data_IF_403716666075
#
_entry.id   IF_403716666075
#
_cell.length_a   1.000
_cell.length_b   1.000
_cell.length_c   1.000
_cell.angle_alpha   90.00
_cell.angle_beta   90.00
_cell.angle_gamma   90.00
#
_symmetry.space_group_name_H-M   'P 1'
#
loop_
_entity.id
_entity.type
_entity.pdbx_description
1 polymer ?
#
# COMPACT_ATOMS: atom_id res chain seq x y z
N UNK A 1 14.58 71.95 0.81
CA UNK A 1 15.03 70.46 0.92
C UNK A 1 13.66 69.66 0.44
N UNK A 2 14.29 68.73 -0.40
CA UNK A 2 13.47 67.92 -1.87
C UNK A 2 14.01 66.81 -1.21
N UNK A 3 12.90 65.88 -0.75
CA UNK A 3 12.31 64.78 -0.33
C UNK A 3 11.84 63.80 -1.04
N UNK A 4 13.45 63.02 -1.84
CA UNK A 4 13.34 62.01 -2.47
C UNK A 4 12.52 61.02 -2.16
N UNK A 5 11.92 61.00 -3.48
CA UNK A 5 10.64 59.73 -3.63
C UNK A 5 10.95 58.19 -3.69
N UNK A 6 12.41 58.72 -3.76
CA UNK A 6 13.14 56.68 -4.37
C UNK A 6 12.82 55.94 -2.98
N UNK A 7 13.20 56.43 -2.23
CA UNK A 7 13.52 55.58 -0.94
C UNK A 7 11.87 54.44 -0.35
N UNK A 8 10.39 54.92 -0.53
CA UNK A 8 9.60 54.35 -0.10
C UNK A 8 8.88 53.27 -1.46
N UNK A 9 9.71 53.22 -2.34
CA UNK A 9 9.09 51.96 -3.33
C UNK A 9 9.76 50.58 -2.94
N UNK A 10 11.04 51.08 -2.64
CA UNK A 10 11.92 49.53 -2.60
C UNK A 10 11.87 49.00 -1.52
N UNK A 11 11.45 49.75 -0.01
CA UNK A 11 10.86 48.54 1.28
C UNK A 11 9.54 47.66 0.59
N UNK A 12 8.63 48.34 0.50
CA UNK A 12 7.33 47.84 -0.06
C UNK A 12 7.66 46.52 -1.05
N UNK A 13 8.31 46.54 -1.63
CA UNK A 13 8.59 45.32 -2.70
C UNK A 13 9.54 44.06 -2.50
N UNK A 14 10.36 44.60 -1.02
CA UNK A 14 10.91 43.50 -0.61
C UNK A 14 10.31 42.68 0.84
N UNK A 15 9.18 43.52 1.33
CA UNK A 15 8.28 42.99 2.36
C UNK A 15 7.04 41.61 1.64
N UNK A 16 7.10 42.13 0.14
CA UNK A 16 6.04 41.61 -0.44
C UNK A 16 6.67 39.94 -0.89
N UNK A 17 7.76 40.24 -0.86
CA UNK A 17 9.06 39.10 -1.75
C UNK A 17 9.43 38.25 -0.31
N UNK A 18 9.30 38.79 0.90
CA UNK A 18 9.60 38.15 2.05
C UNK A 18 8.46 37.13 2.51
N UNK A 19 7.16 37.77 2.15
CA UNK A 19 5.84 37.02 2.44
C UNK A 19 5.52 36.10 1.29
N UNK A 20 6.25 36.10 0.30
CA UNK A 20 6.13 35.36 -0.55
C UNK A 20 6.89 33.83 -0.77
N UNK A 21 8.11 34.10 -0.28
CA UNK A 21 8.94 33.20 0.30
C UNK A 21 8.46 32.29 1.64
N UNK A 22 8.06 33.12 2.44
CA UNK A 22 7.34 32.20 3.69
C UNK A 22 5.74 31.28 3.41
N UNK A 23 5.26 31.70 2.50
CA UNK A 23 3.77 30.83 2.47
C UNK A 23 4.56 29.85 1.18
N UNK A 24 5.56 30.02 0.29
CA UNK A 24 5.73 28.82 -0.52
C UNK A 24 6.96 27.86 0.39
N UNK A 25 7.79 28.23 1.40
CA UNK A 25 7.97 27.59 2.33
C UNK A 25 6.72 26.49 3.31
N UNK A 26 5.79 27.56 3.74
CA UNK A 26 4.65 26.70 4.30
C UNK A 26 4.00 25.35 3.74
N UNK A 27 3.77 25.64 2.20
CA UNK A 27 3.51 24.92 1.26
C UNK A 27 4.16 23.72 1.35
N UNK A 28 5.11 23.98 1.07
CA UNK A 28 6.15 22.50 0.83
C UNK A 28 6.18 22.10 2.50
N UNK A 29 6.66 22.37 3.42
CA UNK A 29 6.09 22.08 5.04
C UNK A 29 5.19 21.46 4.89
N UNK A 30 3.76 21.52 4.32
CA UNK A 30 2.62 21.02 4.39
C UNK A 30 2.31 20.02 3.86
N UNK A 31 2.93 19.95 2.24
CA UNK A 31 2.57 19.12 1.63
C UNK A 31 3.53 17.63 2.00
N UNK A 32 4.68 18.12 2.29
CA UNK A 32 5.42 16.87 3.40
C UNK A 32 4.87 16.19 4.30
N UNK A 33 4.28 17.23 5.48
CA UNK A 33 3.50 16.48 6.38
C UNK A 33 2.41 15.64 6.17
N UNK A 34 2.29 16.23 5.03
CA UNK A 34 0.76 15.09 4.18
C UNK A 34 0.83 13.83 4.05
N UNK A 35 2.02 13.65 3.02
CA UNK A 35 3.20 13.19 2.50
C UNK A 35 3.10 12.05 3.39
N UNK A 36 4.00 12.34 4.81
CA UNK A 36 4.41 11.84 5.70
C UNK A 36 3.64 11.16 6.28
N UNK A 37 2.24 11.35 6.68
CA UNK A 37 1.28 10.96 7.37
C UNK A 37 0.71 9.87 6.64
N UNK A 38 0.01 10.37 5.61
CA UNK A 38 -0.58 9.20 4.24
C UNK A 38 0.23 8.06 4.49
N UNK A 39 1.73 8.44 4.12
CA UNK A 39 2.77 7.04 4.13
C UNK A 39 2.65 6.25 5.65
N UNK A 40 3.00 6.76 6.58
CA UNK A 40 2.90 6.02 8.09
C UNK A 40 1.41 5.30 7.91
N UNK A 41 0.50 6.07 8.28
CA UNK A 41 -1.11 5.39 7.97
C UNK A 41 -1.14 4.37 7.20
N UNK A 42 -0.56 4.30 5.82
CA UNK A 42 -0.85 3.17 5.40
C UNK A 42 0.05 1.98 5.81
N UNK A 43 1.65 2.14 6.46
CA UNK A 43 2.23 1.33 6.95
C UNK A 43 1.81 0.60 8.61
N UNK A 44 1.15 1.68 8.93
CA UNK A 44 0.84 1.18 10.35
C UNK A 44 -0.74 0.32 10.37
N UNK A 45 -1.47 0.36 9.22
CA UNK A 45 -2.86 -0.34 8.71
C UNK A 45 -2.29 -1.35 8.10
N UNK A 46 -1.17 -2.29 7.62
CA UNK A 46 -0.71 -3.23 6.92
C UNK A 46 0.14 -4.09 8.23
N UNK A 47 0.90 -3.18 9.34
CA UNK A 47 0.76 -3.53 10.21
C UNK A 47 0.09 -4.55 11.15
N UNK A 48 -0.97 -3.36 11.65
CA UNK A 48 -2.07 -4.36 12.72
C UNK A 48 -3.38 -5.36 11.77
N UNK A 49 -3.29 -5.25 10.28
CA UNK A 49 -3.77 -6.27 9.76
C UNK A 49 -3.31 -7.37 9.95
N UNK A 50 -1.78 -7.53 9.58
CA UNK A 50 -1.04 -8.50 9.53
C UNK A 50 -0.61 -9.76 10.46
N UNK A 51 -0.87 -8.71 11.76
CA UNK A 51 -0.47 -9.55 13.17
C UNK A 51 -1.92 -10.36 13.75
N UNK A 52 -2.65 -9.84 13.39
CA UNK A 52 -4.31 -10.27 14.46
C UNK A 52 -4.56 -11.62 13.85
N UNK A 53 -4.69 -12.06 12.39
CA UNK A 53 -5.44 -13.42 11.76
C UNK A 53 -4.72 -14.53 11.52
N UNK A 54 -4.64 -15.19 13.31
CA UNK A 54 -4.38 -16.66 12.73
C UNK A 54 -5.41 -17.34 11.90
N UNK A 55 -5.04 -17.69 10.84
CA UNK A 55 -5.61 -18.50 9.60
C UNK A 55 -6.38 -19.66 10.36
N UNK A 56 -7.59 -19.55 11.08
CA UNK A 56 -8.57 -20.26 11.60
C UNK A 56 -9.29 -21.75 10.06
N UNK A 57 -9.31 -22.48 10.69
CA UNK A 57 -10.01 -23.64 9.69
C UNK A 57 -11.42 -23.38 9.63
N UNK A 58 -11.92 -23.91 8.82
CA UNK A 58 -13.28 -24.27 9.34
C UNK A 58 -14.17 -24.66 10.02
N UNK A 59 -13.55 -25.50 10.54
CA UNK A 59 -14.06 -25.81 11.55
C UNK A 59 -14.16 -25.39 13.00
N UNK A 60 -12.80 -24.66 13.05
CA UNK A 60 -12.99 -23.21 14.14
C UNK A 60 -13.88 -22.63 13.62
N UNK A 61 -13.76 -22.09 13.23
CA UNK A 61 -14.84 -20.92 12.06
C UNK A 61 -16.25 -21.44 12.75
N UNK A 62 -17.08 -22.36 12.37
CA UNK A 62 -18.35 -23.17 12.72
C UNK A 62 -18.86 -23.41 13.81
N UNK A 63 -17.33 -23.69 14.69
CA UNK A 63 -17.58 -24.04 16.14
C UNK A 63 -17.59 -22.53 16.60
N UNK A 64 -17.18 -21.85 16.26
CA UNK A 64 -17.14 -20.04 17.37
C UNK A 64 -18.58 -19.65 16.70
N UNK A 65 -18.83 -19.56 15.37
CA UNK A 65 -20.22 -19.37 15.21
C UNK A 65 -21.24 -20.07 16.02
N UNK A 66 -21.53 -21.53 16.00
CA UNK A 66 -22.03 -22.84 16.64
C UNK A 66 -22.42 -22.33 18.12
N UNK A 67 -21.11 -22.16 18.76
CA UNK A 67 -21.33 -21.34 20.38
C UNK A 67 -21.84 -20.31 20.36
N UNK A 68 -21.70 -18.97 19.46
CA UNK A 68 -22.44 -17.66 19.68
C UNK A 68 -23.62 -17.83 19.52
N UNK A 69 -24.36 -18.55 18.34
CA UNK A 69 -25.32 -18.69 17.97
C UNK A 69 -26.34 -19.86 18.09
N UNK A 70 -25.83 -20.95 19.11
CA UNK A 70 -26.53 -21.98 19.63
C UNK A 70 -27.00 -22.44 18.78
N UNK A 71 -25.99 -22.99 17.87
CA UNK A 71 -26.59 -24.03 16.67
C UNK A 71 -26.48 -25.27 16.90
N UNK A 72 -27.49 -25.79 16.04
CA UNK A 72 -27.45 -27.35 16.23
C UNK A 72 -26.50 -28.24 15.79
N UNK A 73 -26.04 -29.45 15.90
CA UNK A 73 -25.10 -30.11 15.14
C UNK A 73 -25.10 -30.39 13.66
N UNK A 74 -26.42 -29.85 13.23
CA UNK A 74 -26.77 -30.14 11.88
C UNK A 74 -26.36 -28.93 11.35
N UNK A 75 -26.86 -27.59 11.92
CA UNK A 75 -26.90 -26.11 11.44
C UNK A 75 -24.83 -26.01 11.66
N UNK A 76 -24.57 -26.85 12.66
CA UNK A 76 -23.31 -26.12 12.73
C UNK A 76 -22.36 -27.00 11.69
N UNK A 77 -22.73 -28.34 11.06
CA UNK A 77 -22.48 -28.64 10.19
C UNK A 77 -22.46 -28.14 8.72
N UNK A 78 -23.52 -27.59 8.54
CA UNK A 78 -23.94 -26.90 7.39
C UNK A 78 -22.76 -25.43 7.40
N UNK A 79 -22.47 -24.64 8.22
CA UNK A 79 -22.20 -23.81 8.48
C UNK A 79 -20.41 -24.24 8.03
N UNK A 80 -20.17 -25.13 8.55
CA UNK A 80 -18.76 -25.91 7.91
C UNK A 80 -18.40 -26.01 6.95
N UNK A 81 -19.62 -26.83 6.18
CA UNK A 81 -19.83 -26.76 4.80
C UNK A 81 -19.41 -25.70 3.84
N UNK A 82 -20.17 -24.19 4.17
CA UNK A 82 -20.69 -23.47 3.52
C UNK A 82 -19.02 -22.66 3.56
N UNK A 83 -18.74 -22.70 4.83
CA UNK A 83 -16.81 -21.84 4.80
C UNK A 83 -16.03 -22.78 4.16
N UNK A 84 -16.01 -24.25 4.57
CA UNK A 84 -14.91 -25.37 3.29
C UNK A 84 -14.96 -24.59 1.96
N UNK A 85 -16.43 -24.83 1.60
CA UNK A 85 -16.45 -24.48 0.08
C UNK A 85 -16.01 -22.80 -0.26
N UNK A 86 -16.69 -21.84 0.61
CA UNK A 86 -15.89 -20.56 0.33
C UNK A 86 -14.23 -20.41 0.16
N UNK A 87 -13.70 -20.79 1.32
CA UNK A 87 -12.23 -21.08 1.54
C UNK A 87 -11.40 -21.97 0.00
N UNK A 88 -12.24 -22.91 -0.51
CA UNK A 88 -11.87 -23.78 -1.26
C UNK A 88 -11.89 -23.17 -2.77
N UNK A 89 -13.23 -22.35 -3.16
CA UNK A 89 -13.20 -21.05 -3.80
C UNK A 89 -12.28 -20.07 -4.55
N UNK A 90 -11.57 -19.33 -3.21
CA UNK A 90 -10.73 -18.50 -2.76
C UNK A 90 -9.84 -19.13 -2.76
N UNK A 91 -9.32 -20.02 -2.77
CA UNK A 91 -7.47 -21.23 -3.21
C UNK A 91 -7.37 -20.77 -4.53
N UNK A 92 -8.78 -21.20 -5.04
CA UNK A 92 -9.09 -21.39 -6.65
C UNK A 92 -8.45 -20.14 -7.15
N UNK A 93 -9.46 -19.05 -7.16
CA UNK A 93 -8.95 -17.66 -7.53
C UNK A 93 -7.56 -17.36 -6.90
N UNK A 94 -7.16 -17.61 -5.77
CA UNK A 94 -5.47 -17.17 -5.34
C UNK A 94 -4.70 -17.89 -6.20
N UNK A 95 -4.82 -19.01 -6.70
CA UNK A 95 -3.99 -19.33 -7.98
C UNK A 95 -4.19 -18.67 -9.41
N UNK A 96 -5.35 -18.45 -9.58
CA UNK A 96 -5.69 -17.97 -10.73
C UNK A 96 -4.94 -16.33 -11.21
N UNK A 97 -5.27 -15.72 -9.83
CA UNK A 97 -4.41 -14.46 -9.85
C UNK A 97 -2.96 -14.37 -9.90
N UNK A 98 -2.49 -15.77 -9.28
CA UNK A 98 -0.77 -15.67 -9.44
C UNK A 98 -0.22 -15.91 -10.08
N UNK A 99 -1.40 -16.87 -11.35
CA UNK A 99 -0.74 -16.98 -12.97
C UNK A 99 -0.09 -15.64 -13.26
N UNK A 100 -1.89 -14.24 -13.40
CA UNK A 100 -1.84 -13.56 -13.82
C UNK A 100 -0.62 -12.47 -13.41
N UNK A 101 -0.61 -12.26 -12.08
CA UNK A 101 0.06 -11.52 -11.57
C UNK A 101 1.62 -12.09 -12.07
N UNK A 102 2.07 -12.91 -12.66
CA UNK A 102 3.08 -13.68 -13.43
C UNK A 102 3.34 -13.04 -14.43
N UNK A 103 2.39 -13.12 -15.73
CA UNK A 103 2.50 -12.72 -16.55
C UNK A 103 2.19 -11.14 -16.64
N UNK A 104 1.74 -10.40 -15.72
CA UNK A 104 1.92 -8.72 -15.57
C UNK A 104 3.22 -8.08 -15.10
N UNK A 105 4.12 -9.06 -14.49
CA UNK A 105 5.23 -8.96 -13.98
C UNK A 105 6.14 -9.27 -15.54
N UNK A 106 5.78 -9.93 -15.76
CA UNK A 106 6.84 -10.64 -17.05
C UNK A 106 6.89 -9.38 -18.12
N UNK A 107 5.69 -8.26 -18.45
CA UNK A 107 5.04 -7.51 -19.25
C UNK A 107 5.90 -6.21 -18.97
N UNK A 108 6.01 -6.10 -17.61
CA UNK A 108 6.23 -5.02 -16.89
C UNK A 108 7.83 -4.85 -17.06
N UNK A 109 8.59 -6.01 -16.93
CA UNK A 109 10.03 -6.74 -16.68
C UNK A 109 10.58 -6.09 -18.90
N UNK A 110 9.55 -6.57 -19.93
CA UNK A 110 9.74 -6.49 -21.18
C UNK A 110 9.35 -4.50 -21.62
N UNK A 111 8.52 -3.86 -20.52
CA UNK A 111 8.70 -2.52 -20.93
C UNK A 111 10.08 -1.77 -20.31
N UNK A 112 9.62 -2.52 -19.30
CA UNK A 112 10.96 -1.98 -18.54
C UNK A 112 12.57 -1.83 -18.83
N UNK A 113 13.18 -3.00 -19.74
CA UNK A 113 13.91 -3.41 -20.38
C UNK A 113 14.09 -2.31 -21.62
N UNK A 114 12.76 -2.11 -22.58
CA UNK A 114 13.12 -1.26 -23.62
C UNK A 114 13.21 0.51 -23.19
N UNK A 115 12.45 0.92 -22.18
CA UNK A 115 12.97 2.10 -21.67
C UNK A 115 14.28 2.25 -21.12
N UNK A 116 14.93 1.64 -20.43
CA UNK A 116 16.22 1.46 -19.67
C UNK A 116 17.01 0.80 -20.13
N UNK A 117 18.40 1.76 -20.06
CA UNK A 117 20.03 1.20 -20.26
C UNK A 117 20.17 0.21 -19.92
N UNK A 118 20.46 -0.90 -20.31
CA UNK A 118 21.34 -1.92 -19.79
C UNK A 118 21.73 -1.94 -18.04
N UNK A 119 22.62 -1.36 -18.06
CA UNK A 119 22.80 -1.33 -16.49
C UNK A 119 21.88 -0.65 -15.18
N UNK A 120 20.93 0.28 -16.31
CA UNK A 120 19.98 0.99 -15.06
C UNK A 120 19.10 -0.68 -14.97
N UNK A 121 18.57 -1.17 -15.92
CA UNK A 121 17.84 -2.48 -15.94
C UNK A 121 17.95 -3.55 -15.24
N UNK A 122 19.62 -3.95 -15.35
CA UNK A 122 19.87 -5.03 -14.72
C UNK A 122 20.26 -4.70 -12.68
N UNK A 123 20.28 -3.34 -13.01
CA UNK A 123 20.00 -2.91 -11.01
C UNK A 123 18.11 -3.07 -10.67
N UNK A 124 17.59 -2.36 -11.80
CA UNK A 124 15.71 -2.66 -11.37
C UNK A 124 15.33 -3.83 -11.47
N UNK A 125 15.81 -4.49 -12.16
CA UNK A 125 15.38 -5.96 -12.28
C UNK A 125 15.87 -6.78 -10.54
N UNK A 126 16.87 -6.60 -10.51
CA UNK A 126 17.19 -6.99 -9.58
C UNK A 126 16.84 -6.44 -8.10
N UNK A 127 16.53 -5.78 -7.62
CA UNK A 127 15.60 -4.76 -6.93
C UNK A 127 13.97 -5.50 -7.20
N UNK A 128 13.79 -5.22 -8.26
CA UNK A 128 12.06 -5.58 -8.16
C UNK A 128 12.03 -7.50 -7.95
N UNK A 129 13.21 -8.55 -8.26
CA UNK A 129 12.67 -9.65 -8.24
C UNK A 129 12.93 -10.05 -6.61
N UNK A 130 13.64 -9.38 -5.70
CA UNK A 130 14.15 -8.96 -4.16
C UNK A 130 12.46 -8.92 -3.72
N UNK A 131 12.40 -7.65 -4.84
CA UNK A 131 10.61 -7.25 -4.19
C UNK A 131 9.73 -8.58 -3.80
N UNK A 132 9.33 -9.17 -5.47
CA UNK A 132 8.65 -10.02 -5.69
C UNK A 132 8.78 -11.79 -4.84
N UNK A 133 9.87 -11.54 -4.66
CA UNK A 133 10.19 -12.34 -3.23
C UNK A 133 9.57 -12.32 -1.72
N UNK A 134 9.94 -11.12 -1.68
CA UNK A 134 9.53 -11.02 -0.33
C UNK A 134 8.22 -11.21 -0.72
N UNK A 135 7.12 -10.93 -1.26
CA UNK A 135 5.65 -11.26 -1.75
C UNK A 135 5.14 -12.21 -1.80
N UNK A 136 5.93 -12.75 -2.81
CA UNK A 136 6.19 -14.27 -2.58
C UNK A 136 5.51 -14.99 -1.38
N UNK A 137 4.13 -15.78 -1.25
CA UNK A 137 3.74 -16.38 0.28
C UNK A 137 4.78 -17.71 0.38
N UNK A 138 4.82 -17.50 1.39
CA UNK A 138 6.09 -18.72 1.79
C UNK A 138 5.34 -20.14 1.39
N UNK A 139 5.63 -20.58 0.61
CA UNK A 139 5.08 -21.78 0.44
C UNK A 139 5.19 -23.16 1.57
N UNK A 140 3.97 -23.05 2.49
CA UNK A 140 4.13 -24.37 3.48
C UNK A 140 4.64 -25.17 3.16
N UNK A 141 5.86 -25.63 3.12
CA UNK A 141 6.38 -26.89 3.14
C UNK A 141 5.96 -27.76 4.31
#
# INVERSE_FOLDING_TARGET
>A
MEIKPEEKIVKHYQHKRMLLWIICSAVILISGIVIGVGGAMLLVKHRIIGTGHRHKDAAAIAKDISKKYCLNEQQAKQVEDIFNRAFEQKRLQWEERSKQRDREAQLLIADMNDVLNRQQFDRWNKDFQELREKFKKPSKK
#
